data_IF_867530501320
#
_entry.id   IF_867530501320
#
_cell.length_a   1.000
_cell.length_b   1.000
_cell.length_c   1.000
_cell.angle_alpha   90.00
_cell.angle_beta   90.00
_cell.angle_gamma   90.00
#
_symmetry.space_group_name_H-M   'P 1'
#
loop_
_entity.id
_entity.type
_entity.pdbx_description
1 polymer ?
#
# COMPACT_ATOMS: atom_id res chain seq x y z
N UNK A 1 34.31 -34.70 -38.67
CA UNK A 1 32.64 -34.37 -38.94
C UNK A 1 32.28 -34.45 -37.72
N UNK A 2 32.54 -34.40 -36.64
CA UNK A 2 31.69 -34.73 -35.28
C UNK A 2 31.48 -33.32 -34.18
N UNK A 3 32.38 -32.24 -34.51
CA UNK A 3 32.38 -31.11 -33.70
C UNK A 3 31.18 -30.01 -34.46
N UNK A 4 30.30 -30.32 -35.52
CA UNK A 4 30.22 -29.61 -36.64
C UNK A 4 28.60 -29.02 -35.84
N UNK A 5 27.96 -30.74 -35.79
CA UNK A 5 27.05 -30.53 -35.12
C UNK A 5 26.43 -30.94 -33.29
N UNK A 6 27.90 -30.62 -33.06
CA UNK A 6 27.80 -30.14 -30.96
C UNK A 6 27.73 -28.16 -31.20
N UNK A 7 28.72 -27.71 -32.27
CA UNK A 7 28.39 -26.41 -32.37
C UNK A 7 26.92 -25.62 -32.74
N UNK A 8 26.39 -26.64 -33.48
CA UNK A 8 24.59 -26.83 -34.09
C UNK A 8 23.89 -26.66 -32.86
N UNK A 9 24.59 -27.12 -31.96
CA UNK A 9 23.31 -27.80 -31.10
C UNK A 9 23.22 -26.83 -29.70
N UNK A 10 24.60 -26.52 -29.52
CA UNK A 10 24.36 -24.84 -28.82
C UNK A 10 24.19 -23.86 -29.21
N UNK A 11 24.07 -23.17 -30.61
CA UNK A 11 23.56 -22.47 -31.54
C UNK A 11 21.57 -22.60 -31.28
N UNK A 12 20.96 -23.79 -31.35
CA UNK A 12 20.02 -24.35 -31.20
C UNK A 12 19.22 -23.61 -29.97
N UNK A 13 19.97 -23.89 -28.43
CA UNK A 13 19.83 -24.09 -27.60
C UNK A 13 19.76 -22.38 -26.54
N UNK A 14 20.85 -21.78 -27.70
CA UNK A 14 21.02 -19.66 -27.25
C UNK A 14 19.89 -19.79 -28.03
N UNK A 15 19.30 -20.27 -29.34
CA UNK A 15 17.76 -19.33 -29.55
C UNK A 15 16.90 -19.73 -28.85
N UNK A 16 16.62 -20.96 -27.83
CA UNK A 16 15.09 -21.37 -27.45
C UNK A 16 14.98 -20.74 -26.06
N UNK A 17 16.58 -19.77 -26.09
CA UNK A 17 16.76 -19.18 -25.05
C UNK A 17 15.97 -17.62 -24.70
N UNK A 18 15.87 -16.92 -25.88
CA UNK A 18 15.19 -15.64 -25.66
C UNK A 18 13.66 -15.58 -25.74
N UNK A 19 13.30 -16.74 -25.81
CA UNK A 19 11.44 -16.55 -25.48
C UNK A 19 11.34 -16.52 -24.57
N UNK A 20 11.37 -15.41 -23.73
CA UNK A 20 11.32 -14.16 -22.84
C UNK A 20 9.60 -13.59 -22.57
N UNK A 21 8.75 -14.82 -21.38
CA UNK A 21 7.54 -14.48 -21.04
C UNK A 21 7.75 -13.07 -20.58
N UNK A 22 7.01 -12.17 -21.55
CA UNK A 22 6.76 -10.88 -20.73
C UNK A 22 5.78 -10.82 -20.22
N UNK A 23 5.06 -10.47 -19.27
CA UNK A 23 3.85 -10.60 -18.56
C UNK A 23 3.49 -9.03 -19.16
N UNK A 24 2.21 -9.65 -19.97
CA UNK A 24 1.35 -8.65 -20.87
C UNK A 24 0.95 -7.93 -19.88
N UNK A 25 1.22 -6.73 -19.17
CA UNK A 25 0.21 -5.78 -18.41
C UNK A 25 -0.89 -5.13 -18.93
N UNK A 26 -1.65 -5.75 -18.94
CA UNK A 26 -3.57 -5.23 -19.51
C UNK A 26 -3.18 -3.81 -18.67
N UNK A 27 -3.20 -2.60 -19.09
CA UNK A 27 -3.64 -1.40 -18.91
C UNK A 27 -4.93 -1.15 -19.00
N UNK A 28 -5.76 -0.94 -17.37
CA UNK A 28 -7.19 -0.75 -17.26
C UNK A 28 -6.93 0.38 -18.10
N UNK A 29 -7.55 0.46 -19.10
CA UNK A 29 -8.16 1.32 -19.84
C UNK A 29 -9.73 2.32 -18.95
N UNK A 30 -9.28 2.81 -17.81
CA UNK A 30 -10.49 3.65 -17.21
C UNK A 30 -10.99 4.35 -18.20
N UNK A 31 -12.44 4.23 -18.34
CA UNK A 31 -13.10 4.26 -19.09
C UNK A 31 -13.15 6.24 -18.88
N UNK A 32 -13.01 7.26 -19.42
CA UNK A 32 -12.61 8.53 -19.45
C UNK A 32 -14.67 8.54 -19.57
N UNK A 33 -15.17 9.42 -18.67
CA UNK A 33 -16.86 9.58 -19.02
C UNK A 33 -17.86 8.90 -18.70
N UNK A 34 -17.59 7.41 -17.92
CA UNK A 34 -18.60 7.14 -17.36
C UNK A 34 -19.35 7.87 -16.42
N UNK A 35 -20.34 8.67 -16.59
CA UNK A 35 -21.32 8.87 -15.46
C UNK A 35 -21.55 8.07 -14.22
N UNK A 36 -20.67 8.35 -12.99
CA UNK A 36 -21.38 7.35 -12.37
C UNK A 36 -22.88 7.00 -12.19
N UNK A 37 -22.98 6.21 -11.71
CA UNK A 37 -24.02 5.82 -11.46
C UNK A 37 -24.39 5.75 -10.04
N UNK A 38 -25.32 6.75 -9.65
CA UNK A 38 -26.13 6.61 -8.66
C UNK A 38 -26.60 5.21 -7.51
N UNK A 39 -25.95 4.91 -6.91
CA UNK A 39 -25.83 3.51 -6.20
C UNK A 39 -26.17 3.88 -4.34
N UNK A 40 -27.12 3.25 -4.24
CA UNK A 40 -27.62 3.56 -2.59
C UNK A 40 -26.37 3.72 -1.81
N UNK A 41 -26.56 4.48 -0.41
CA UNK A 41 -25.30 3.64 0.47
C UNK A 41 -25.27 2.46 1.06
N UNK A 42 -26.18 1.81 1.28
CA UNK A 42 -26.33 0.47 1.61
C UNK A 42 -25.75 -0.65 1.19
N UNK A 43 -25.87 -0.35 -0.69
CA UNK A 43 -25.38 -1.23 -1.51
C UNK A 43 -23.69 -0.36 -1.56
N UNK A 44 -23.79 0.79 -1.61
CA UNK A 44 -21.86 0.87 -1.46
C UNK A 44 -21.38 0.28 -0.27
N UNK A 45 -22.18 0.58 0.68
CA UNK A 45 -21.05 -0.43 2.06
C UNK A 45 -20.66 -1.76 1.85
N UNK A 46 -21.86 -2.69 1.40
CA UNK A 46 -22.22 -3.62 1.50
C UNK A 46 -21.36 -4.75 0.23
N UNK A 47 -21.12 -3.69 -0.76
CA UNK A 47 -20.34 -3.77 -1.93
C UNK A 47 -18.62 -3.72 -1.68
N UNK A 48 -18.76 -2.19 -1.26
CA UNK A 48 -17.51 -1.84 -0.32
C UNK A 48 -16.24 -3.07 0.57
N UNK A 49 -17.37 -3.31 1.64
CA UNK A 49 -16.98 -4.65 2.59
C UNK A 49 -17.07 -5.91 2.31
N UNK A 50 -17.70 -6.66 1.06
CA UNK A 50 -17.41 -7.71 0.02
C UNK A 50 -16.53 -7.80 -0.33
N UNK A 51 -15.77 -6.81 -0.72
CA UNK A 51 -14.56 -6.50 -1.39
C UNK A 51 -13.07 -6.05 -0.72
N UNK A 52 -13.06 -6.62 0.59
CA UNK A 52 -12.25 -6.08 1.73
C UNK A 52 -11.11 -7.05 1.44
N UNK A 53 -10.02 -6.40 1.26
CA UNK A 53 -8.63 -7.37 1.43
C UNK A 53 -8.37 -8.63 2.33
N UNK A 54 -8.46 -9.84 1.76
CA UNK A 54 -8.51 -10.66 3.07
C UNK A 54 -6.76 -11.21 2.70
N UNK A 55 -6.12 -10.92 4.35
CA UNK A 55 -5.23 -11.20 4.15
C UNK A 55 -4.10 -12.41 5.65
N UNK A 56 -3.72 -12.92 6.02
CA UNK A 56 -3.05 -12.96 7.09
C UNK A 56 -1.29 -11.83 6.92
N UNK A 57 -0.74 -12.35 6.10
CA UNK A 57 0.33 -11.42 5.86
C UNK A 57 0.55 -10.43 4.34
N UNK A 58 0.98 -9.45 4.21
CA UNK A 58 0.99 -8.72 2.71
C UNK A 58 2.36 -7.86 2.93
N UNK A 59 2.48 -7.91 2.06
CA UNK A 59 3.79 -6.97 1.44
C UNK A 59 3.34 -6.32 0.41
N UNK A 60 3.37 -5.11 0.24
CA UNK A 60 3.04 -4.14 -0.52
C UNK A 60 4.34 -3.26 -1.42
N UNK A 61 4.67 -3.22 -2.60
CA UNK A 61 5.65 -1.70 -2.81
C UNK A 61 5.29 -0.59 -3.85
N UNK A 62 5.23 0.74 -2.96
CA UNK A 62 4.99 1.61 -3.76
C UNK A 62 6.06 2.43 -4.52
N UNK A 63 5.93 3.59 -5.22
CA UNK A 63 6.31 4.51 -5.74
C UNK A 63 5.82 5.91 -5.85
N UNK A 64 6.07 6.72 -5.40
CA UNK A 64 5.16 8.14 -5.63
C UNK A 64 6.13 9.61 -5.56
N UNK A 65 5.45 10.54 -6.25
CA UNK A 65 6.16 12.04 -5.86
C UNK A 65 5.65 12.73 -4.63
N UNK A 66 6.50 13.68 -3.66
CA UNK A 66 5.75 14.03 -2.80
C UNK A 66 6.42 15.84 -3.18
N UNK A 67 5.39 16.25 -2.80
CA UNK A 67 5.86 18.13 -2.99
C UNK A 67 6.40 18.30 -1.29
N UNK A 68 7.64 19.13 -1.52
CA UNK A 68 8.53 19.81 -0.71
C UNK A 68 8.44 20.46 -0.69
N UNK A 69 7.80 22.05 -0.38
CA UNK A 69 7.54 23.06 -0.72
C UNK A 69 7.70 23.45 -2.31
N UNK A 70 8.55 23.87 -3.13
CA UNK A 70 8.79 24.13 -4.74
C UNK A 70 9.51 23.07 -5.49
N UNK A 71 9.72 21.63 -4.58
CA UNK A 71 10.67 21.15 -5.28
C UNK A 71 9.86 19.62 -5.37
N UNK A 72 9.27 18.57 -5.92
CA UNK A 72 9.17 17.29 -5.92
C UNK A 72 10.22 16.41 -5.95
N UNK A 73 10.22 15.31 -4.61
CA UNK A 73 10.59 14.88 -4.67
C UNK A 73 10.39 13.08 -4.77
N UNK A 74 10.97 11.95 -5.14
CA UNK A 74 10.67 10.69 -5.48
C UNK A 74 10.94 9.55 -4.35
N UNK A 75 9.85 9.12 -3.91
CA UNK A 75 9.99 8.10 -3.07
C UNK A 75 9.49 7.18 -3.18
N UNK A 76 10.02 5.89 -2.76
CA UNK A 76 10.43 4.90 -2.41
C UNK A 76 9.57 3.77 -1.30
N UNK A 77 8.42 2.97 -1.27
CA UNK A 77 8.53 2.13 -0.21
C UNK A 77 7.92 0.56 0.18
N UNK A 78 8.20 0.05 0.89
CA UNK A 78 7.93 -1.16 1.22
C UNK A 78 6.89 -1.03 2.49
N UNK A 79 5.65 -1.40 2.46
CA UNK A 79 4.89 -1.68 3.51
C UNK A 79 4.75 -3.55 3.69
N UNK A 80 5.08 -3.79 4.80
CA UNK A 80 4.58 -5.60 5.22
C UNK A 80 3.86 -5.02 6.29
N UNK A 81 3.12 -6.19 6.27
CA UNK A 81 1.59 -6.25 7.19
C UNK A 81 1.43 -7.79 8.06
N UNK A 82 1.45 -7.46 9.23
CA UNK A 82 0.34 -9.03 9.37
C UNK A 82 -1.00 -8.00 10.06
N UNK A 83 -1.85 -8.82 9.43
CA UNK A 83 -3.26 -8.22 10.23
C UNK A 83 -4.05 -8.39 11.18
N UNK A 84 -4.48 -7.35 11.70
CA UNK A 84 -4.61 -7.03 13.60
C UNK A 84 -3.25 -7.10 14.27
N UNK A 85 -2.27 -6.68 14.30
CA UNK A 85 -1.03 -7.26 14.71
C UNK A 85 -0.13 -5.43 14.58
N UNK A 86 0.76 -5.90 13.37
CA UNK A 86 1.55 -4.92 12.92
C UNK A 86 1.47 -4.42 11.33
N UNK A 87 2.17 -3.09 11.32
CA UNK A 87 2.54 -2.62 10.21
C UNK A 87 3.79 -2.15 9.98
N UNK A 88 4.43 -2.22 9.42
CA UNK A 88 5.90 -2.16 8.84
C UNK A 88 5.85 -1.28 7.66
N UNK A 89 6.29 0.22 7.68
CA UNK A 89 6.64 0.92 6.36
C UNK A 89 8.37 1.17 6.12
N UNK A 90 8.39 0.78 5.12
CA UNK A 90 10.21 1.35 5.08
C UNK A 90 10.68 2.08 4.16
N UNK A 91 10.66 3.45 3.96
CA UNK A 91 10.75 4.84 3.06
C UNK A 91 12.21 4.36 3.00
N UNK A 92 12.37 4.66 1.16
CA UNK A 92 13.56 5.28 0.61
C UNK A 92 13.40 5.92 -0.67
N UNK A 93 14.06 6.98 -0.53
CA UNK A 93 15.20 8.09 -1.66
C UNK A 93 14.84 7.15 -3.09
N UNK A 94 14.45 7.66 -3.87
CA UNK A 94 14.57 7.36 -5.87
C UNK A 94 15.91 6.27 -5.79
N UNK A 95 16.99 6.99 -4.76
CA UNK A 95 18.43 6.43 -5.07
C UNK A 95 18.25 5.06 -4.46
N UNK A 96 17.64 4.84 -3.57
CA UNK A 96 17.69 3.76 -2.36
C UNK A 96 17.95 4.20 -1.05
N UNK A 97 18.31 5.21 -0.59
CA UNK A 97 18.95 5.86 0.38
C UNK A 97 17.76 5.85 1.18
N UNK A 98 18.01 5.11 2.36
CA UNK A 98 16.83 5.06 3.29
C UNK A 98 16.36 6.52 3.63
N UNK A 99 14.83 6.55 4.19
CA UNK A 99 14.60 8.26 4.46
C UNK A 99 14.54 8.09 5.93
N UNK A 100 13.00 6.81 6.17
CA UNK A 100 12.31 6.63 7.38
C UNK A 100 12.03 5.40 7.63
N UNK A 101 11.86 4.83 8.91
CA UNK A 101 11.16 3.41 9.29
C UNK A 101 9.97 3.94 9.90
N UNK A 102 8.67 3.37 9.79
CA UNK A 102 7.53 3.45 10.38
C UNK A 102 7.23 1.67 11.08
N UNK A 103 6.79 1.75 12.74
CA UNK A 103 6.63 0.24 12.60
C UNK A 103 5.23 1.14 13.27
N UNK A 104 4.12 0.07 13.64
CA UNK A 104 3.16 0.07 14.13
C UNK A 104 2.44 -0.99 14.87
N UNK A 105 1.94 -0.79 16.29
CA UNK A 105 1.34 -1.95 16.58
C UNK A 105 0.13 -1.65 17.06
N UNK A 106 -0.91 -2.21 18.08
CA UNK A 106 -2.06 -2.18 18.38
C UNK A 106 -1.42 -0.93 19.60
N UNK A 107 -0.59 -0.66 20.48
CA UNK A 107 -0.36 0.19 21.41
C UNK A 107 0.58 0.95 21.04
N UNK A 108 1.87 1.07 20.74
CA UNK A 108 2.74 1.68 20.19
C UNK A 108 3.09 2.30 18.64
N UNK A 109 3.61 2.99 18.35
CA UNK A 109 4.47 3.43 17.31
C UNK A 109 5.66 4.20 16.95
N UNK A 110 6.28 3.26 16.79
CA UNK A 110 7.88 3.80 16.38
C UNK A 110 8.47 4.42 14.86
N UNK A 111 8.57 5.60 15.05
CA UNK A 111 9.16 6.56 13.70
C UNK A 111 10.46 6.73 13.95
N UNK A 112 11.62 5.81 13.23
CA UNK A 112 12.69 6.28 12.80
C UNK A 112 13.16 7.29 12.05
N UNK A 113 13.49 8.43 11.86
CA UNK A 113 13.65 9.75 10.64
C UNK A 113 14.91 9.24 10.35
N UNK A 114 15.65 8.98 9.21
CA UNK A 114 16.70 8.16 8.83
C UNK A 114 17.75 9.57 8.51
N UNK A 115 17.25 10.52 7.84
CA UNK A 115 18.06 11.97 7.35
C UNK A 115 18.32 12.74 8.35
N UNK A 116 18.09 12.70 9.76
CA UNK A 116 18.28 13.57 10.72
C UNK A 116 18.78 12.79 12.01
N UNK A 117 18.73 11.44 11.99
CA UNK A 117 18.91 10.48 12.88
C UNK A 117 18.69 10.22 13.99
N UNK A 118 17.13 10.74 14.24
CA UNK A 118 16.25 11.16 15.36
C UNK A 118 15.07 9.81 15.28
N UNK A 119 14.84 9.75 16.21
CA UNK A 119 13.50 8.50 16.41
C UNK A 119 12.59 9.06 17.20
N UNK A 120 11.26 8.37 17.51
CA UNK A 120 10.44 8.61 18.11
C UNK A 120 9.65 7.43 19.22
N UNK A 121 9.00 7.15 19.74
CA UNK A 121 8.28 5.62 20.26
C UNK A 121 7.54 6.10 21.34
N UNK A 122 6.42 5.73 21.30
CA UNK A 122 5.09 6.34 22.17
C UNK A 122 4.02 5.33 21.56
N UNK A 123 2.58 6.17 22.12
CA UNK A 123 1.38 5.99 21.78
C UNK A 123 0.80 6.82 20.95
N UNK A 124 -0.47 6.07 20.29
CA UNK A 124 -0.66 7.09 19.04
C UNK A 124 -0.88 8.49 19.49
N UNK A 125 -1.10 8.67 20.91
CA UNK A 125 -1.45 10.40 21.24
C UNK A 125 -0.83 11.38 20.75
N UNK A 126 0.24 11.03 20.79
CA UNK A 126 1.55 12.10 19.78
C UNK A 126 0.95 12.36 18.48
N UNK A 127 0.61 11.37 17.39
CA UNK A 127 -0.46 11.69 16.70
C UNK A 127 -1.86 12.18 16.22
N UNK A 128 -2.23 12.21 17.58
CA UNK A 128 -3.93 12.83 17.53
C UNK A 128 -3.64 14.44 17.94
N UNK A 129 -2.81 15.14 18.88
CA UNK A 129 -2.52 15.97 19.00
C UNK A 129 -2.47 16.88 17.68
N UNK A 130 -1.58 15.77 16.84
CA UNK A 130 -1.07 16.91 15.69
C UNK A 130 -2.33 16.97 14.50
N UNK A 131 -3.18 15.60 14.57
CA UNK A 131 -3.92 16.00 13.52
C UNK A 131 -5.83 15.98 14.01
N UNK A 132 -6.00 16.44 15.33
CA UNK A 132 -7.22 16.91 15.92
C UNK A 132 -8.10 15.88 16.12
N UNK A 133 -7.72 14.28 15.65
CA UNK A 133 -8.47 13.03 15.96
C UNK A 133 -8.18 11.87 16.56
N UNK A 134 -9.32 10.99 16.98
CA UNK A 134 -8.46 9.98 17.80
C UNK A 134 -7.68 8.81 16.98
N UNK A 135 -7.19 8.93 16.63
CA UNK A 135 -6.02 7.48 16.18
C UNK A 135 -5.65 6.57 16.38
N UNK A 136 -6.26 5.36 16.14
CA UNK A 136 -6.08 3.63 16.41
C UNK A 136 -5.49 3.02 15.53
N UNK A 137 -4.78 1.93 15.49
CA UNK A 137 -3.88 1.16 14.57
C UNK A 137 -5.17 0.68 13.81
N UNK A 138 -6.44 -0.02 14.04
CA UNK A 138 -7.24 -0.33 12.79
C UNK A 138 -7.24 0.88 12.41
N UNK A 139 -7.87 2.19 12.46
CA UNK A 139 -7.79 3.41 11.49
C UNK A 139 -7.29 3.30 10.41
N UNK A 140 -5.74 3.37 11.41
CA UNK A 140 -4.45 3.25 9.98
C UNK A 140 -4.57 2.14 9.03
N UNK A 141 -4.68 0.76 9.45
CA UNK A 141 -5.10 -0.21 9.06
C UNK A 141 -5.85 -0.48 7.81
N UNK A 142 -7.35 -0.02 8.48
CA UNK A 142 -8.50 0.41 7.29
C UNK A 142 -8.22 1.59 6.06
N UNK A 143 -7.35 2.51 6.15
CA UNK A 143 -7.06 3.69 5.47
C UNK A 143 -5.97 2.89 4.59
N UNK A 144 -4.95 1.76 5.07
CA UNK A 144 -4.20 1.74 4.23
C UNK A 144 -4.35 0.15 3.48
N UNK A 145 -5.47 -0.36 3.69
CA UNK A 145 -5.93 -1.68 2.86
C UNK A 145 -7.10 -1.79 3.01
N UNK A 146 -7.92 -1.04 2.22
CA UNK A 146 -9.51 -0.23 1.40
C UNK A 146 -10.20 -1.18 2.50
N UNK A 147 -10.19 -0.56 3.51
CA UNK A 147 -11.49 -0.75 4.62
C UNK A 147 -12.21 -0.05 4.93
N UNK A 148 -13.34 0.09 5.90
CA UNK A 148 -13.98 1.50 6.01
C UNK A 148 -13.13 1.74 7.40
N UNK A 149 -12.91 3.10 7.04
CA UNK A 149 -12.48 3.62 8.50
C UNK A 149 -13.89 4.31 8.47
N UNK A 150 -14.06 4.31 9.58
CA UNK A 150 -15.05 4.90 10.51
C UNK A 150 -14.51 6.24 11.53
N UNK A 151 -14.71 7.34 10.99
CA UNK A 151 -15.05 8.59 11.88
C UNK A 151 -15.94 8.96 12.86
N UNK A 152 -15.46 9.72 14.30
CA UNK A 152 -16.05 9.50 15.16
C UNK A 152 -17.93 9.67 14.74
N UNK A 153 -17.94 10.76 13.98
CA UNK A 153 -19.16 11.47 13.74
C UNK A 153 -19.46 11.07 12.69
N UNK A 154 -19.58 10.07 12.15
CA UNK A 154 -20.29 8.82 10.94
C UNK A 154 -20.48 7.61 11.74
N UNK A 155 -20.25 7.28 13.05
CA UNK A 155 -20.61 5.98 13.88
C UNK A 155 -21.83 5.96 14.50
N UNK A 156 -22.11 7.61 14.61
CA UNK A 156 -23.39 8.35 15.15
C UNK A 156 -24.51 7.63 13.96
N UNK A 157 -24.10 8.22 12.73
CA UNK A 157 -24.95 8.04 11.82
C UNK A 157 -24.73 6.68 11.25
N UNK A 158 -23.87 5.88 11.17
CA UNK A 158 -24.26 4.82 10.26
C UNK A 158 -25.04 3.50 11.77
N UNK A 159 -24.82 3.88 12.93
CA UNK A 159 -25.68 3.28 13.64
C UNK A 159 -27.48 3.39 13.46
N UNK A 160 -27.61 4.84 13.30
CA UNK A 160 -29.15 5.24 12.71
C UNK A 160 -29.37 4.27 11.38
N UNK A 161 -28.36 4.43 10.43
CA UNK A 161 -28.20 3.44 8.84
C UNK A 161 -28.79 1.90 9.21
N UNK A 162 -28.05 1.20 10.40
CA UNK A 162 -28.20 -0.44 10.56
C UNK A 162 -29.35 -0.47 11.43
N UNK A 163 -30.41 0.43 11.97
CA UNK A 163 -31.46 0.02 12.78
C UNK A 163 -32.80 0.27 11.85
N UNK A 164 -32.30 0.34 10.76
CA UNK A 164 -33.42 0.69 9.33
C UNK A 164 -32.96 -0.67 8.34
#
# INVERSE_FOLDING_TARGET
>A
MKNKNIFFFFVILLFLGTLSCTVHKEIVKIPHEKKLKLISDKRLLKKTTENYLIYSYLTLRFSGKVQWGNTAKSIRGIVKTKRDSIIWISLYHSTGIPVAKIVMTKDSVIFLNRLNDTYYTGSYDFLEDQLNFSLTFNNVQSVLFNELFLYNDTVTKLKELKDF
#
